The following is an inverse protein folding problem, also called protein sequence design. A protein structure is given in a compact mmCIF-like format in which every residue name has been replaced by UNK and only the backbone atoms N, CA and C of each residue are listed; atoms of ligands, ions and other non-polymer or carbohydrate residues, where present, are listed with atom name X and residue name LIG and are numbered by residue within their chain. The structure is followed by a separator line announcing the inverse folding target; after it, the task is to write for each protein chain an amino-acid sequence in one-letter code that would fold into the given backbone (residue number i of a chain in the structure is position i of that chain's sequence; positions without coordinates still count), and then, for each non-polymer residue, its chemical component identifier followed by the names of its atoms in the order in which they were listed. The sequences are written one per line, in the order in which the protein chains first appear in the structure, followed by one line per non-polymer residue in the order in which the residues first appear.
data_IF_720546758436
#
_entry.id   IF_720546758436
#
_cell.length_a   1.000
_cell.length_b   1.000
_cell.length_c   1.000
_cell.angle_alpha   90.00
_cell.angle_beta   90.00
_cell.angle_gamma   90.00
#
_symmetry.space_group_name_H-M   'P 1'
#
loop_
_entity.id
_entity.type
_entity.pdbx_description
1 polymer ?
#
# COMPACT_ATOMS: atom_id res chain seq x y z
N UNK A 1 -8.09 -7.90 13.98
CA UNK A 1 -6.25 -7.33 12.71
C UNK A 1 -7.60 -6.34 11.26
N UNK A 2 -6.57 -5.78 10.99
CA UNK A 2 -7.16 -4.50 9.93
C UNK A 2 -6.44 -4.62 9.06
N UNK A 3 -6.48 -4.47 7.57
CA UNK A 3 -5.76 -4.60 6.61
C UNK A 3 -6.63 -3.16 6.01
N UNK A 4 -5.32 -1.90 5.62
CA UNK A 4 -6.08 -0.98 5.08
C UNK A 4 -5.82 -1.23 3.49
N UNK A 5 -6.52 -0.94 2.45
CA UNK A 5 -6.45 -1.32 1.10
C UNK A 5 -6.83 -0.04 0.41
N UNK A 6 -5.63 0.54 -0.07
CA UNK A 6 -5.62 2.26 -1.02
C UNK A 6 -5.83 1.77 -2.05
N UNK A 7 -6.97 2.33 -2.65
CA UNK A 7 -7.38 2.48 -3.97
C UNK A 7 -6.84 3.50 -4.60
N UNK A 8 -5.73 3.57 -5.03
CA UNK A 8 -5.13 4.62 -5.96
C UNK A 8 -5.67 4.58 -7.69
N UNK A 9 -6.68 4.01 -7.49
CA UNK A 9 -7.62 4.59 -9.10
C UNK A 9 -8.32 5.90 -8.87
N UNK A 10 -8.30 6.43 -9.89
CA UNK A 10 -8.79 7.96 -9.98
C UNK A 10 -10.78 7.41 -9.89
N UNK A 11 -10.66 5.88 -10.42
CA UNK A 11 -12.05 5.40 -10.99
C UNK A 11 -12.49 4.59 -9.73
N UNK A 12 -13.56 5.33 -8.83
CA UNK A 12 -13.92 4.75 -7.33
C UNK A 12 -14.63 3.07 -7.83
N UNK A 13 -14.51 2.52 -8.97
CA UNK A 13 -15.39 1.21 -9.32
C UNK A 13 -14.76 0.42 -10.98
N UNK A 14 -13.55 1.01 -10.62
CA UNK A 14 -12.42 0.31 -11.57
C UNK A 14 -11.77 -0.65 -11.39
N UNK A 15 -11.17 -1.15 -12.56
CA UNK A 15 -10.26 -2.69 -12.11
C UNK A 15 -9.43 -2.89 -11.04
N UNK A 16 -8.63 -1.70 -10.53
CA UNK A 16 -8.24 -1.39 -9.44
C UNK A 16 -9.77 -1.69 -8.04
N UNK A 17 -10.47 -1.26 -7.92
CA UNK A 17 -11.20 -1.24 -6.86
C UNK A 17 -11.54 -2.64 -7.11
N UNK A 18 -12.25 -3.58 -8.08
CA UNK A 18 -12.81 -5.00 -8.18
C UNK A 18 -11.42 -5.64 -7.81
N UNK A 19 -9.91 -5.89 -8.39
CA UNK A 19 -9.35 -6.82 -7.68
C UNK A 19 -8.81 -6.44 -6.32
N UNK A 20 -8.92 -5.16 -5.49
CA UNK A 20 -9.02 -5.17 -3.98
C UNK A 20 -10.10 -5.49 -3.22
N UNK A 21 -11.10 -5.44 -4.03
CA UNK A 21 -12.75 -5.56 -3.26
C UNK A 21 -12.35 -7.66 -3.18
N UNK A 22 -11.62 -8.65 -3.95
CA UNK A 22 -11.52 -9.42 -4.41
C UNK A 22 -10.39 -9.75 -3.05
N UNK A 23 -9.29 -9.35 -2.60
CA UNK A 23 -9.10 -9.05 -1.98
C UNK A 23 -9.68 -8.69 -0.35
N UNK A 24 -10.23 -8.03 -0.26
CA UNK A 24 -10.78 -7.70 0.46
C UNK A 24 -11.95 -8.66 1.61
N UNK A 25 -12.34 -9.50 0.02
CA UNK A 25 -13.88 -10.45 0.42
C UNK A 25 -13.36 -11.40 0.99
N UNK A 26 -12.25 -11.67 0.46
CA UNK A 26 -11.12 -13.22 0.93
C UNK A 26 -10.03 -12.96 2.34
N UNK A 27 -9.74 -11.42 2.77
CA UNK A 27 -9.54 -11.33 4.30
C UNK A 27 -10.40 -11.59 5.04
N UNK A 28 -11.39 -10.90 4.98
CA UNK A 28 -13.28 -11.10 5.60
C UNK A 28 -13.22 -12.41 5.55
N UNK A 29 -13.27 -13.25 4.74
CA UNK A 29 -13.54 -14.77 4.75
C UNK A 29 -12.38 -15.50 6.06
N UNK A 30 -11.22 -14.65 5.79
CA UNK A 30 -10.11 -15.62 6.75
C UNK A 30 -10.05 -14.82 8.23
N UNK A 31 -10.96 -13.98 9.19
CA UNK A 31 -11.11 -13.51 10.01
C UNK A 31 -10.37 -12.06 10.02
N UNK A 32 -9.88 -11.31 9.25
CA UNK A 32 -9.24 -10.37 8.95
C UNK A 32 -10.10 -9.21 8.30
N UNK A 33 -10.08 -7.82 9.47
CA UNK A 33 -10.51 -7.14 8.90
C UNK A 33 -10.09 -6.16 7.26
N UNK A 34 -11.19 -5.49 6.82
CA UNK A 34 -10.17 -4.75 5.60
C UNK A 34 -10.81 -3.65 5.12
N UNK A 35 -10.61 -2.63 5.01
CA UNK A 35 -10.88 -1.59 4.79
C UNK A 35 -10.28 -0.93 3.39
N UNK A 36 -11.61 -0.60 2.73
CA UNK A 36 -10.58 -0.18 1.18
C UNK A 36 -11.55 1.58 0.64
N UNK A 37 -9.79 2.39 1.02
CA UNK A 37 -9.85 3.64 0.86
C UNK A 37 -9.67 3.98 -0.22
N UNK A 38 -10.56 5.27 -0.93
CA UNK A 38 -10.00 5.69 -2.14
C UNK A 38 -9.70 6.87 -2.08
N UNK A 39 -8.18 6.56 -2.92
CA UNK A 39 -7.52 7.77 -3.14
C UNK A 39 -8.21 9.26 -3.59
N UNK A 40 -9.08 8.89 -4.72
CA UNK A 40 -9.97 9.80 -5.55
C UNK A 40 -9.09 10.57 -6.91
N UNK A 41 -10.28 11.47 -7.12
CA UNK A 41 -9.55 12.23 -8.29
C UNK A 41 -8.90 13.95 -8.07
N UNK A 42 -9.15 14.58 -7.00
CA UNK A 42 -8.97 15.49 -6.36
C UNK A 42 -7.17 15.69 -6.59
N UNK A 43 -6.94 16.66 -6.80
CA UNK A 43 -5.14 16.88 -6.79
C UNK A 43 -4.29 16.52 -5.45
N UNK A 44 -3.71 16.03 -5.73
CA UNK A 44 -2.71 15.80 -4.16
C UNK A 44 -1.05 16.58 -4.69
N UNK A 45 -0.78 16.70 -3.18
CA UNK A 45 0.65 17.42 -4.12
C UNK A 45 1.81 16.18 -3.61
N UNK A 46 2.77 16.43 -4.12
CA UNK A 46 4.09 16.10 -3.27
C UNK A 46 4.64 16.18 -2.24
N UNK A 47 5.74 15.74 -2.05
CA UNK A 47 6.59 16.37 -0.79
C UNK A 47 7.48 17.41 -1.46
N UNK A 48 7.25 18.10 -0.74
CA UNK A 48 8.23 19.46 -0.97
C UNK A 48 9.42 19.52 -0.15
N UNK A 49 9.85 18.62 0.27
CA UNK A 49 10.97 18.75 1.51
C UNK A 49 11.26 19.66 2.42
N UNK A 50 9.64 20.42 2.97
CA UNK A 50 9.66 21.68 3.54
C UNK A 50 10.54 21.38 5.27
N UNK A 51 10.50 20.00 5.66
CA UNK A 51 11.28 19.55 6.76
C UNK A 51 10.44 19.93 8.09
N UNK A 52 8.87 20.54 8.00
CA UNK A 52 8.19 21.44 8.79
C UNK A 52 7.68 19.89 9.83
N UNK A 53 7.25 18.72 9.40
CA UNK A 53 6.55 17.70 9.97
C UNK A 53 7.80 16.94 11.12
N UNK A 54 8.87 16.87 10.55
CA UNK A 54 9.55 16.45 11.17
C UNK A 54 10.51 17.42 12.39
N UNK A 55 10.90 18.40 12.17
CA UNK A 55 10.87 19.33 12.90
C UNK A 55 9.62 19.84 14.34
N UNK A 56 8.64 19.65 13.69
CA UNK A 56 7.73 19.69 14.67
C UNK A 56 7.20 18.39 15.41
N UNK A 57 7.43 17.77 15.08
CA UNK A 57 7.40 15.80 15.15
C UNK A 57 5.61 15.52 15.51
N UNK A 58 5.03 15.73 14.47
CA UNK A 58 3.93 15.89 13.80
C UNK A 58 3.17 14.34 13.56
N UNK A 59 4.04 13.58 13.59
CA UNK A 59 3.87 12.21 13.13
C UNK A 59 2.83 12.34 11.45
N UNK A 60 2.84 13.59 11.11
CA UNK A 60 1.57 13.82 10.05
C UNK A 60 2.36 14.80 9.09
N UNK A 61 2.21 15.67 7.87
CA UNK A 61 2.27 16.37 7.04
C UNK A 61 1.57 17.74 7.49
N UNK A 62 2.64 18.71 7.47
CA UNK A 62 2.10 20.07 7.81
C UNK A 62 0.91 20.42 7.05
N UNK A 63 0.63 19.96 5.60
CA UNK A 63 -0.16 20.59 4.79
C UNK A 63 -1.59 19.35 5.13
N UNK A 64 -2.62 20.24 5.17
CA UNK A 64 -3.68 19.44 5.60
C UNK A 64 -4.95 19.82 4.65
N UNK A 65 -4.79 19.94 2.95
CA UNK A 65 -5.47 20.55 1.79
C UNK A 65 -6.06 19.58 0.98
N UNK A 66 -5.26 18.12 1.46
CA UNK A 66 -5.38 16.74 0.54
C UNK A 66 -5.64 15.81 1.29
N UNK A 67 -5.89 14.67 1.00
CA UNK A 67 -6.21 13.11 1.47
C UNK A 67 -5.04 12.93 2.16
N UNK A 68 -3.95 13.22 2.62
CA UNK A 68 -2.94 12.86 2.81
C UNK A 68 -3.06 12.45 4.01
N UNK A 69 -3.38 13.33 5.09
CA UNK A 69 -2.94 13.35 6.43
C UNK A 69 -4.09 12.22 7.04
N UNK A 70 -5.53 12.16 6.50
CA UNK A 70 -6.05 11.38 6.45
C UNK A 70 -5.75 9.61 6.23
N UNK A 71 -4.76 9.56 5.27
CA UNK A 71 -4.34 8.01 4.67
C UNK A 71 -3.63 8.11 5.88
N UNK A 72 -2.56 8.95 6.33
CA UNK A 72 -1.65 8.73 7.78
C UNK A 72 -2.45 8.11 8.76
N UNK A 73 -3.39 8.76 9.36
CA UNK A 73 -4.31 8.26 10.51
C UNK A 73 -5.21 6.92 10.43
N UNK A 74 -5.07 6.72 8.83
CA UNK A 74 -5.53 5.07 8.55
C UNK A 74 -4.31 3.92 8.79
N UNK A 75 -3.29 4.58 8.30
CA UNK A 75 -2.38 3.72 8.32
C UNK A 75 -1.38 3.33 10.00
N UNK A 76 -2.19 4.14 10.63
CA UNK A 76 -1.41 3.78 12.21
C UNK A 76 -2.82 3.35 12.36
N UNK A 77 -3.72 3.37 12.42
CA UNK A 77 -4.77 2.55 12.58
C UNK A 77 -5.13 1.43 11.92
N UNK A 78 -3.88 0.81 11.31
CA UNK A 78 -4.18 -0.45 10.50
C UNK A 78 -2.58 -1.49 10.65
N UNK A 79 -3.13 -2.62 10.82
CA UNK A 79 -1.61 -3.99 11.01
C UNK A 79 -1.65 -4.14 9.68
N UNK A 80 -1.39 -3.81 8.78
CA UNK A 80 -0.99 -4.08 7.63
C UNK A 80 -1.59 -3.12 6.17
N UNK A 81 -0.90 -2.64 5.03
CA UNK A 81 -1.02 -2.24 3.94
C UNK A 81 -1.27 -2.78 2.46
N UNK A 82 -2.56 -2.87 1.84
CA UNK A 82 -2.01 -3.16 0.63
C UNK A 82 -2.51 -2.04 -0.73
N UNK A 83 -1.24 -1.27 -1.49
CA UNK A 83 -1.45 -0.53 -2.55
C UNK A 83 -2.12 -1.57 -3.86
N UNK A 84 -3.33 -0.80 -4.08
CA UNK A 84 -3.40 -0.78 -5.54
C UNK A 84 -3.05 0.30 -6.55
N UNK A 85 -2.86 -0.03 -7.48
CA UNK A 85 -2.62 0.95 -8.63
C UNK A 85 -2.82 1.42 -10.01
N UNK A 86 -3.44 1.76 -10.80
CA UNK A 86 -3.45 1.39 -12.08
C UNK A 86 -2.09 1.90 -12.63
N UNK A 87 -1.53 1.05 -14.23
CA UNK A 87 -0.33 1.02 -14.28
C UNK A 87 -0.61 2.72 -15.63
N UNK A 88 0.10 3.52 -15.52
CA UNK A 88 0.16 4.64 -16.25
C UNK A 88 1.55 4.94 -16.72
N UNK A 89 2.26 4.76 -18.01
CA UNK A 89 3.61 4.70 -18.56
C UNK A 89 4.09 3.71 -17.70
N UNK A 90 4.17 2.81 -17.23
CA UNK A 90 5.04 1.57 -16.73
C UNK A 90 5.24 2.15 -15.43
N UNK A 91 4.75 3.30 -14.78
CA UNK A 91 4.09 3.13 -13.50
C UNK A 91 3.38 3.65 -12.61
N UNK A 92 3.08 3.13 -11.34
CA UNK A 92 1.81 3.77 -10.53
C UNK A 92 1.31 5.61 -10.61
N UNK A 93 0.24 5.13 -10.72
CA UNK A 93 -0.55 6.46 -10.40
C UNK A 93 0.18 7.52 -9.67
N UNK A 94 0.53 8.78 -10.60
CA UNK A 94 1.44 9.45 -9.56
C UNK A 94 0.49 10.31 -8.11
N UNK A 95 -0.23 10.44 -8.00
CA UNK A 95 -1.28 10.71 -7.12
C UNK A 95 -1.07 9.61 -6.01
N UNK A 96 -0.91 8.27 -5.83
CA UNK A 96 -0.20 7.36 -5.36
C UNK A 96 0.92 7.19 -4.97
N UNK A 97 1.96 8.02 -5.69
CA UNK A 97 3.64 8.33 -5.33
C UNK A 97 3.73 9.14 -4.30
N UNK A 98 2.67 10.43 -4.78
CA UNK A 98 2.97 11.95 -4.15
C UNK A 98 2.15 11.62 -2.40
N UNK A 99 1.15 10.82 -2.65
CA UNK A 99 0.67 10.43 -0.80
C UNK A 99 1.33 9.63 -0.09
N UNK A 100 1.72 8.24 -0.45
CA UNK A 100 2.78 7.41 -0.11
C UNK A 100 4.10 8.19 0.57
N UNK A 101 4.85 8.51 -0.58
CA UNK A 101 5.69 9.61 -0.22
C UNK A 101 6.05 10.64 0.69
N UNK A 102 4.95 11.38 0.81
CA UNK A 102 4.43 12.26 1.94
C UNK A 102 4.80 11.53 3.48
N UNK A 103 3.20 10.64 2.98
CA UNK A 103 2.91 9.37 4.57
C UNK A 103 4.14 9.33 5.00
N UNK A 104 4.93 8.35 4.49
CA UNK A 104 6.06 7.85 4.90
C UNK A 104 7.11 8.88 5.66
N UNK A 105 7.33 10.00 4.87
CA UNK A 105 8.57 11.23 5.16
C UNK A 105 7.79 11.79 6.25
N UNK A 106 6.58 11.93 6.57
CA UNK A 106 5.88 12.48 7.41
C UNK A 106 5.98 11.38 9.22
N UNK A 107 5.86 10.53 8.93
CA UNK A 107 6.15 10.02 10.23
C UNK A 107 4.90 9.28 10.44
N UNK A 108 4.34 8.70 9.29
CA UNK A 108 3.48 7.28 9.70
C UNK A 108 3.81 5.99 10.19
N UNK A 109 3.32 5.51 11.27
CA UNK A 109 3.67 4.33 11.63
C UNK A 109 3.34 2.98 10.62
N UNK A 110 4.20 2.71 10.16
CA UNK A 110 4.16 1.53 8.98
C UNK A 110 5.40 0.53 9.23
N UNK A 111 6.69 0.57 10.21
CA UNK A 111 7.50 -0.08 10.46
C UNK A 111 6.93 -1.35 10.70
N UNK A 112 7.30 -2.75 10.12
CA UNK A 112 7.15 -3.94 10.29
C UNK A 112 5.85 -4.71 10.46
N UNK A 113 5.15 -3.66 10.00
CA UNK A 113 3.60 -3.67 9.39
C UNK A 113 3.56 -4.64 7.84
N UNK A 114 3.00 -5.31 7.50
CA UNK A 114 3.03 -6.42 6.18
C UNK A 114 3.03 -5.45 5.35
N UNK A 115 3.15 -5.54 4.13
CA UNK A 115 2.37 -4.56 3.05
C UNK A 115 2.50 -5.12 1.56
N UNK A 116 1.60 -4.92 0.83
CA UNK A 116 1.89 -5.39 -0.57
C UNK A 116 1.33 -4.49 -1.57
N UNK A 117 2.25 -4.82 -2.90
CA UNK A 117 1.32 -3.81 -4.41
C UNK A 117 0.45 -4.61 -4.18
N UNK A 118 -0.36 -3.74 -5.61
CA UNK A 118 -1.22 -4.59 -6.68
C UNK A 118 -0.95 -3.73 -8.13
N UNK A 119 -0.63 -4.35 -8.96
CA UNK A 119 -0.55 -3.60 -10.17
C UNK A 119 -1.71 -3.33 -11.75
N UNK A 120 -2.60 -3.23 -11.62
CA UNK A 120 -3.61 -3.20 -12.54
C UNK A 120 -2.89 -2.82 -13.83
N UNK A 121 -3.28 -2.96 -14.90
CA UNK A 121 -2.76 -3.20 -16.30
C UNK A 121 -3.28 -3.34 -17.88
N UNK A 122 -3.93 -2.52 -18.56
CA UNK A 122 -4.00 -3.10 -19.47
C UNK A 122 -3.44 -4.01 -20.20
N UNK A 123 -1.88 -3.66 -20.32
CA UNK A 123 -1.28 -4.61 -21.32
C UNK A 123 0.38 -5.22 -20.74
N UNK A 124 0.93 -3.38 -20.83
CA UNK A 124 2.45 -3.51 -20.44
C UNK A 124 2.64 -2.68 -19.38
N UNK A 125 4.05 -3.05 -18.71
CA UNK A 125 4.13 -1.93 -17.55
C UNK A 125 3.93 -2.61 -16.25
N UNK A 126 3.53 -3.67 -16.05
CA UNK A 126 2.55 -3.86 -14.34
C UNK A 126 4.08 -4.43 -13.83
N UNK A 127 5.05 -5.00 -14.39
CA UNK A 127 5.97 -5.65 -13.56
C UNK A 127 6.98 -3.92 -12.75
N UNK A 128 7.02 -2.74 -13.47
CA UNK A 128 8.12 -1.79 -13.01
C UNK A 128 6.78 -0.76 -12.15
N UNK A 129 5.79 -0.87 -12.41
CA UNK A 129 4.71 -0.12 -11.23
C UNK A 129 4.58 -1.33 -10.22
N UNK A 130 4.58 -2.28 -10.45
CA UNK A 130 4.60 -3.26 -8.91
C UNK A 130 5.81 -3.34 -8.21
N UNK A 131 7.18 -3.02 -9.01
CA UNK A 131 8.20 -2.71 -8.54
C UNK A 131 8.32 -1.48 -7.49
N UNK A 132 7.98 -0.40 -8.29
CA UNK A 132 7.86 0.92 -7.61
C UNK A 132 7.13 1.06 -6.96
N UNK A 133 5.99 0.73 -6.15
CA UNK A 133 5.29 0.56 -4.96
C UNK A 133 6.35 -0.19 -3.98
N UNK A 134 6.86 -1.48 -4.29
CA UNK A 134 7.60 -2.17 -3.39
C UNK A 134 8.78 -1.89 -2.40
N UNK A 135 9.53 -1.06 -3.61
CA UNK A 135 10.95 -0.35 -3.05
C UNK A 135 10.33 1.19 -1.91
N UNK A 136 8.80 1.10 -2.07
CA UNK A 136 8.52 2.44 -0.45
C UNK A 136 8.22 1.43 0.31
N UNK A 137 7.98 0.17 0.58
CA UNK A 137 7.73 -0.89 1.61
C UNK A 137 9.00 -1.68 1.96
N UNK A 138 9.84 -1.60 1.26
CA UNK A 138 11.33 -2.19 1.46
C UNK A 138 12.26 -0.49 2.46
N UNK A 139 12.11 0.28 1.89
CA UNK A 139 12.60 1.42 2.39
C UNK A 139 11.85 1.64 3.92
N UNK A 140 10.67 1.45 3.86
CA UNK A 140 9.97 1.62 5.36
C UNK A 140 10.07 0.73 6.26
N UNK A 141 11.16 -0.45 5.68
CA UNK A 141 11.01 -1.81 6.85
C UNK A 141 10.11 -2.63 6.87
N UNK A 142 9.00 -2.48 6.03
CA UNK A 142 7.62 -3.38 6.11
C UNK A 142 7.89 -4.31 5.12
N UNK A 143 7.18 -5.65 5.77
CA UNK A 143 7.71 -6.96 5.13
C UNK A 143 6.62 -7.08 3.78
N UNK A 144 7.39 -7.74 2.75
CA UNK A 144 6.48 -7.59 1.54
C UNK A 144 6.04 -8.82 1.55
N UNK A 145 4.87 -9.09 1.25
CA UNK A 145 3.68 -10.31 1.09
C UNK A 145 3.50 -10.41 -0.31
N UNK A 146 3.91 -11.34 -0.31
CA UNK A 146 4.02 -12.27 -2.17
C UNK A 146 2.56 -12.94 -1.76
N UNK A 147 2.16 -13.62 -3.63
CA UNK A 147 1.46 -14.62 -3.50
C UNK A 147 1.85 -15.67 -4.58
N UNK A 148 1.32 -16.16 -5.01
CA UNK A 148 2.14 -17.32 -5.92
C UNK A 148 2.89 -16.91 -7.45
N UNK A 149 1.89 -15.17 -7.49
CA UNK A 149 2.95 -14.57 -8.55
C UNK A 149 2.93 -13.18 -8.44
N UNK A 150 3.59 -12.24 -9.07
CA UNK A 150 3.60 -10.49 -9.03
C UNK A 150 2.33 -10.71 -8.64
N UNK A 151 1.95 -9.32 -7.63
CA UNK A 151 0.77 -9.17 -7.75
C UNK A 151 -0.27 -8.43 -8.91
N UNK A 152 -0.24 -8.71 -9.89
CA UNK A 152 -0.28 -7.95 -11.29
C UNK A 152 -1.72 -8.25 -11.79
N UNK A 153 -2.89 -7.82 -12.19
CA UNK A 153 -3.62 -8.31 -12.91
C UNK A 153 -4.17 -7.58 -14.25
N UNK A 154 -5.33 -7.74 -15.10
CA UNK A 154 -5.22 -7.06 -16.57
C UNK A 154 -6.25 -6.94 -17.08
N UNK A 155 -6.68 -5.44 -17.14
CA UNK A 155 -8.27 -5.26 -17.62
C UNK A 155 -7.90 -3.88 -18.22
N UNK A 156 -8.83 -3.45 -19.16
CA UNK A 156 -8.87 -2.01 -19.61
C UNK A 156 -10.39 -1.36 -19.34
N UNK A 157 -11.31 -1.93 -19.42
CA UNK A 157 -12.73 -1.09 -19.57
C UNK A 157 -12.81 -1.75 -17.99
N UNK A 158 -13.56 -0.63 -17.38
CA UNK A 158 -14.15 -1.46 -15.95
C UNK A 158 -14.78 -2.62 -16.10
N UNK A 159 -14.79 -3.77 -15.38
CA UNK A 159 -15.03 -4.84 -14.89
C UNK A 159 -14.18 -5.85 -15.47
N UNK A 160 -13.29 -5.56 -16.84
CA UNK A 160 -12.83 -6.66 -17.26
C UNK A 160 -11.64 -7.42 -16.61
N UNK A 161 -11.22 -7.31 -15.88
CA UNK A 161 -10.35 -7.65 -14.79
C UNK A 161 -11.03 -8.96 -14.18
N UNK A 162 -12.45 -9.15 -13.59
CA UNK A 162 -12.96 -9.93 -13.04
C UNK A 162 -12.47 -11.79 -14.28
N UNK A 163 -12.51 -11.02 -15.37
CA UNK A 163 -12.61 -11.93 -16.55
C UNK A 163 -10.85 -12.47 -16.65
N UNK A 164 -9.89 -12.11 -15.75
CA UNK A 164 -8.79 -12.43 -15.74
C UNK A 164 -8.59 -13.35 -14.47
N UNK A 165 -8.54 -14.45 -14.66
CA UNK A 165 -9.02 -15.40 -13.97
C UNK A 165 -7.56 -15.92 -13.13
N UNK A 166 -6.35 -15.42 -13.62
CA UNK A 166 -5.05 -15.83 -12.86
C UNK A 166 -4.90 -14.71 -12.04
N UNK A 167 -5.03 -13.40 -12.55
CA UNK A 167 -4.71 -12.12 -11.92
C UNK A 167 -5.74 -12.59 -10.43
N UNK A 168 -7.49 -12.87 -10.42
CA UNK A 168 -8.06 -13.12 -9.32
C UNK A 168 -7.60 -13.89 -8.35
N UNK A 169 -7.30 -15.19 -9.23
CA UNK A 169 -6.74 -15.85 -8.17
C UNK A 169 -5.28 -15.65 -7.32
N UNK A 170 -4.58 -14.77 -8.27
CA UNK A 170 -3.23 -14.06 -7.36
C UNK A 170 -3.66 -13.37 -6.25
N UNK A 171 -4.51 -12.48 -6.48
CA UNK A 171 -5.58 -11.29 -5.29
C UNK A 171 -5.74 -12.32 -4.21
N UNK A 172 -6.71 -13.48 -4.42
CA UNK A 172 -7.04 -14.30 -3.24
C UNK A 172 -5.62 -14.81 -2.67
N UNK A 173 -5.12 -15.47 -3.46
CA UNK A 173 -3.95 -15.58 -2.60
C UNK A 173 -2.96 -15.11 -1.50
N UNK A 174 -2.48 -13.48 -2.40
CA UNK A 174 -2.07 -12.67 -1.68
C UNK A 174 -3.43 -12.31 0.02
N UNK A 175 -4.16 -12.26 -0.39
CA UNK A 175 -5.52 -12.49 1.18
C UNK A 175 -4.84 -13.49 1.33
N UNK A 176 -4.87 -14.89 1.32
CA UNK A 176 -4.20 -15.62 2.06
C UNK A 176 -2.80 -15.47 2.69
N UNK A 177 -1.72 -15.29 1.96
CA UNK A 177 -0.91 -15.17 3.15
C UNK A 177 -0.64 -13.87 3.43
N UNK A 178 -0.68 -12.57 3.38
CA UNK A 178 -1.54 -11.37 4.09
C UNK A 178 -2.12 -12.25 5.58
N UNK A 179 -2.95 -12.31 5.50
CA UNK A 179 -4.08 -13.23 6.81
C UNK A 179 -2.63 -14.02 7.71
N UNK A 180 -2.55 -14.94 7.21
CA UNK A 180 -1.56 -15.92 7.53
C UNK A 180 -0.23 -15.03 8.39
N UNK A 181 0.24 -14.32 7.37
CA UNK A 181 1.67 -13.29 8.43
C UNK A 181 0.87 -12.85 9.40
N UNK A 182 -0.37 -12.00 9.25
CA UNK A 182 -0.81 -11.34 10.30
C UNK A 182 -0.58 -11.91 11.85
N UNK A 183 -1.67 -13.86 11.52
CA UNK A 183 -1.79 -14.40 12.63
C UNK A 183 -0.26 -14.94 13.13
N UNK A 184 0.20 -14.87 12.27
CA UNK A 184 1.74 -15.25 12.78
C UNK A 184 2.33 -14.65 13.61
N UNK A 185 2.21 -12.76 13.76
CA UNK A 185 2.84 -11.50 13.91
C UNK A 185 2.23 -11.45 15.14
N UNK A 186 1.17 -11.78 15.23
CA UNK A 186 -0.08 -11.39 16.62
C UNK A 186 -0.86 -12.71 17.25
N UNK A 187 0.26 -13.88 17.02
CA UNK A 187 0.09 -14.97 17.24
C UNK A 187 -0.63 -14.91 18.97
N UNK A 188 0.37 -14.04 20.16
CA UNK A 188 0.36 -13.93 21.81
C UNK A 188 -0.44 -12.62 21.89
N UNK A 189 -1.43 -12.13 20.68
CA UNK A 189 -2.42 -11.18 20.69
C UNK A 189 -1.62 -9.90 20.90
N UNK A 190 -0.47 -9.66 21.41
CA UNK A 190 0.49 -8.00 20.54
C UNK A 190 1.62 -8.66 19.27
N UNK A 191 1.53 -7.86 18.67
CA UNK A 191 2.78 -7.75 17.63
C UNK A 191 4.13 -8.14 17.87
N UNK A 192 4.56 -9.67 17.27
CA UNK A 192 5.83 -9.82 18.19
C UNK A 192 6.94 -9.09 16.98
N UNK A 193 7.60 -7.93 16.89
CA UNK A 193 8.39 -7.52 16.30
C UNK A 193 9.99 -7.39 16.64
N UNK A 194 11.13 -7.73 15.70
CA UNK A 194 12.22 -7.51 16.12
C UNK A 194 13.00 -6.10 16.46
N UNK A 195 13.33 -6.10 17.54
CA UNK A 195 14.21 -5.29 18.26
C UNK A 195 15.50 -4.82 16.95
N UNK A 196 15.07 -3.47 16.88
CA UNK A 196 16.03 -2.34 15.96
C UNK A 196 17.62 -1.86 16.71
N UNK A 197 18.55 -1.74 16.14
CA UNK A 197 19.64 -1.24 16.28
C UNK A 197 19.64 0.59 16.13
N UNK A 198 20.36 1.14 16.85
CA UNK A 198 19.74 2.96 16.60
C UNK A 198 20.71 2.77 15.27
N UNK A 199 19.91 3.88 14.46
CA UNK A 199 20.48 4.07 13.33
C UNK A 199 21.90 5.25 13.46
N UNK A 200 22.64 4.32 12.19
CA UNK A 200 24.09 4.73 11.81
C UNK A 200 23.45 5.51 10.70
N UNK A 201 23.60 6.66 10.39
CA UNK A 201 23.81 7.22 8.84
C UNK A 201 25.07 7.23 8.43
N UNK A 202 24.48 7.36 7.22
CA UNK A 202 26.07 7.22 6.11
C UNK A 202 26.63 8.55 6.29
N UNK A 203 28.07 8.03 6.30
CA UNK A 203 29.19 8.72 7.07
C UNK A 203 30.35 8.54 6.10
N UNK A 204 30.27 8.52 4.75
CA UNK A 204 31.66 9.13 3.83
C UNK A 204 31.54 10.11 3.09
N UNK A 205 30.41 10.98 3.18
CA UNK A 205 30.15 12.35 2.87
C UNK A 205 30.77 12.86 4.27
N UNK A 206 31.87 13.83 4.64
CA UNK A 206 31.75 14.69 5.66
C UNK A 206 31.96 15.84 5.04
#
# INVERSE_FOLDING_TARGET
MKVLLLNGSANKKGNTFMALSEISNRLKKNGVEAEIMQLGNKPVRGCIACGQCQAKQLGHCVFDDDVCNRIVEKLNDADALIVGSPVYYGQPNGAVMAVLQRAFFSGADVQNKPAAAVAICRRGGATAAYQTLNMLFEMMNMPVVTSQYWNIAYGRTPGEVAQDTEGMQTMRTLADNMAWQLNKIHADGNPDYPEREDWQGMNFIR
#
